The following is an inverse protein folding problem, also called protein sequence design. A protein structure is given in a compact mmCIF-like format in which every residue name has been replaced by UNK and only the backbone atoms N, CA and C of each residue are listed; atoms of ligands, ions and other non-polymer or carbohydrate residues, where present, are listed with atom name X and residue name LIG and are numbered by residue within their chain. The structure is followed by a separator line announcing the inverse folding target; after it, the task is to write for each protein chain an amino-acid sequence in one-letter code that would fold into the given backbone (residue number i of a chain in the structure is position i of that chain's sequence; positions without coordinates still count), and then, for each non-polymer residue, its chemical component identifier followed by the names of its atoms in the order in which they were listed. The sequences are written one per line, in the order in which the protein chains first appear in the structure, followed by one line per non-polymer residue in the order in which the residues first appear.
data_IF_969513223767
#
_entry.id   IF_969513223767
#
_cell.length_a   1.000
_cell.length_b   1.000
_cell.length_c   1.000
_cell.angle_alpha   90.00
_cell.angle_beta   90.00
_cell.angle_gamma   90.00
#
_symmetry.space_group_name_H-M   'P 1'
#
loop_
_entity.id
_entity.type
_entity.pdbx_description
1 polymer ?
#
# COMPACT_ATOMS: atom_id res chain seq x y z
N UNK A 1 12.35 22.30 14.41
CA UNK A 1 12.60 21.01 13.92
C UNK A 1 11.31 20.04 13.73
N UNK A 2 11.05 20.15 12.43
CA UNK A 2 9.79 19.27 12.32
C UNK A 2 9.53 18.21 13.25
N UNK A 3 8.52 17.88 13.56
CA UNK A 3 8.37 16.56 14.30
C UNK A 3 8.04 15.58 12.99
N UNK A 4 8.80 14.75 12.48
CA UNK A 4 8.17 13.79 12.28
C UNK A 4 7.25 12.68 12.87
N UNK A 5 6.15 12.98 12.76
CA UNK A 5 5.44 11.96 13.34
C UNK A 5 5.96 10.63 12.77
N UNK A 6 6.36 9.52 14.22
CA UNK A 6 6.92 8.54 13.94
C UNK A 6 5.56 7.52 14.05
N UNK A 7 5.64 7.17 12.85
CA UNK A 7 4.70 6.13 12.41
C UNK A 7 5.09 4.84 12.89
N UNK A 8 3.97 3.66 13.38
CA UNK A 8 4.25 2.81 13.85
C UNK A 8 5.03 2.19 12.87
N UNK A 9 4.94 2.08 11.96
CA UNK A 9 5.58 1.04 10.84
C UNK A 9 6.62 1.84 9.82
N UNK A 10 7.32 3.13 10.32
CA UNK A 10 8.18 2.95 9.84
C UNK A 10 9.19 2.57 9.65
N UNK A 11 10.25 1.57 10.67
CA UNK A 11 11.08 0.56 10.61
C UNK A 11 10.50 -0.47 9.62
N UNK A 12 9.81 -0.78 9.31
CA UNK A 12 9.34 -1.73 8.78
C UNK A 12 9.51 -1.27 7.07
N UNK A 13 8.67 -0.06 6.75
CA UNK A 13 8.88 0.45 5.20
C UNK A 13 10.25 0.67 5.24
N UNK A 14 11.15 0.83 6.07
CA UNK A 14 12.26 1.18 5.86
C UNK A 14 12.93 -0.80 5.27
N UNK A 15 12.70 -1.09 6.50
CA UNK A 15 13.54 -2.99 6.01
C UNK A 15 12.48 -3.55 4.59
N UNK A 16 11.59 -3.02 4.10
CA UNK A 16 11.10 -3.31 2.81
C UNK A 16 11.76 -3.13 1.96
N UNK A 17 12.01 -1.69 2.14
CA UNK A 17 13.39 -0.83 0.68
C UNK A 17 14.32 -1.58 0.45
N UNK A 18 15.34 -1.76 1.93
CA UNK A 18 16.22 -2.41 2.36
C UNK A 18 16.81 -3.49 1.75
N UNK A 19 15.45 -4.61 2.14
CA UNK A 19 15.44 -5.40 1.41
C UNK A 19 15.28 -6.32 -0.04
N UNK A 20 14.05 -5.52 -0.50
CA UNK A 20 14.00 -5.39 -2.19
C UNK A 20 15.51 -4.72 -2.45
N UNK A 21 15.99 -3.80 -1.92
CA UNK A 21 17.26 -3.01 -2.25
C UNK A 21 18.59 -4.52 -2.54
N UNK A 22 18.71 -5.36 -1.75
CA UNK A 22 19.48 -6.34 -1.60
C UNK A 22 18.62 -7.44 -2.68
N UNK A 23 17.84 -7.70 -2.19
CA UNK A 23 17.44 -8.81 -3.20
C UNK A 23 17.68 -8.25 -5.09
N UNK A 24 18.33 -7.48 -5.15
CA UNK A 24 18.57 -6.85 -6.76
C UNK A 24 17.83 -5.95 -7.28
N UNK A 25 16.80 -5.21 -6.26
CA UNK A 25 16.01 -4.20 -7.21
C UNK A 25 16.13 -2.82 -6.36
N UNK A 26 17.32 -2.39 -7.21
CA UNK A 26 17.69 -1.05 -6.56
C UNK A 26 17.05 0.55 -6.56
N UNK A 27 15.83 0.04 -8.03
CA UNK A 27 14.88 1.02 -8.27
C UNK A 27 14.14 1.27 -7.05
N UNK A 28 13.30 0.58 -6.08
CA UNK A 28 12.95 0.19 -5.07
C UNK A 28 13.48 1.37 -3.76
N UNK A 29 12.87 2.60 -3.83
CA UNK A 29 13.40 3.26 -3.00
C UNK A 29 12.57 4.11 -1.85
N UNK A 30 11.59 4.00 -1.75
CA UNK A 30 10.37 4.18 -1.08
C UNK A 30 9.19 3.38 -0.78
N UNK A 31 8.80 3.24 0.49
CA UNK A 31 7.58 2.45 0.39
C UNK A 31 7.12 3.18 1.33
N UNK A 32 5.58 2.99 0.91
CA UNK A 32 4.59 3.68 2.22
C UNK A 32 3.67 2.66 2.46
N UNK A 33 3.47 2.33 3.97
CA UNK A 33 2.59 1.50 4.70
C UNK A 33 1.41 2.01 4.59
N UNK A 34 -0.04 1.51 4.43
CA UNK A 34 -1.31 1.76 4.74
C UNK A 34 -2.20 0.82 5.28
N UNK A 35 -3.07 1.00 6.37
CA UNK A 35 -4.16 0.52 6.70
C UNK A 35 -5.37 1.31 6.01
N UNK A 36 -5.77 -0.19 5.43
CA UNK A 36 -6.95 -0.04 4.59
C UNK A 36 -8.42 -0.53 5.44
N UNK A 37 -9.13 0.30 6.29
CA UNK A 37 -10.48 0.48 7.25
C UNK A 37 -11.98 0.22 5.85
N UNK A 38 -12.53 -0.85 6.15
CA UNK A 38 -14.21 -1.03 5.29
C UNK A 38 -14.95 0.34 6.20
N UNK A 39 -15.09 1.43 5.40
CA UNK A 39 -16.42 2.32 6.10
C UNK A 39 -17.90 1.70 6.18
N UNK A 40 -18.37 1.17 4.99
CA UNK A 40 -19.43 0.81 4.85
C UNK A 40 -19.47 -0.47 2.96
N UNK A 41 -20.89 -0.94 3.41
CA UNK A 41 -20.90 -2.00 1.80
C UNK A 41 -20.55 -3.46 2.21
N UNK A 42 -20.95 -3.91 1.19
CA UNK A 42 -20.16 -5.38 1.06
C UNK A 42 -19.52 -5.58 -0.14
N UNK A 43 -18.67 -6.43 -0.55
CA UNK A 43 -17.67 -6.89 -1.39
C UNK A 43 -18.55 -6.89 -2.94
N UNK A 44 -20.01 -7.48 -3.19
CA UNK A 44 -20.39 -7.12 -4.18
C UNK A 44 -21.27 -5.36 -4.66
N UNK A 45 -21.42 -4.95 -3.76
CA UNK A 45 -21.83 -3.39 -3.85
C UNK A 45 -20.44 -2.49 -4.16
N UNK A 46 -19.80 -2.95 -3.46
CA UNK A 46 -18.25 -2.36 -3.77
C UNK A 46 -17.73 -2.43 -5.19
N UNK A 47 -17.54 -3.73 -5.70
CA UNK A 47 -17.09 -4.57 -6.81
C UNK A 47 -17.90 -3.76 -7.63
N UNK A 48 -19.37 -3.95 -7.39
CA UNK A 48 -20.46 -3.18 -9.02
C UNK A 48 -20.21 -1.52 -8.70
N UNK A 49 -19.44 -1.03 -7.74
CA UNK A 49 -19.35 1.05 -7.55
C UNK A 49 -18.13 1.15 -8.54
N UNK A 50 -17.24 0.12 -8.51
CA UNK A 50 -15.73 0.52 -8.92
C UNK A 50 -15.96 0.04 -9.99
N UNK A 51 -16.70 -0.84 -10.71
CA UNK A 51 -16.84 -1.22 -12.17
C UNK A 51 -17.72 -0.18 -12.58
N UNK A 52 -18.44 0.23 -12.33
CA UNK A 52 -19.33 1.43 -12.86
C UNK A 52 -18.45 2.40 -12.82
N UNK A 53 -17.66 3.28 -12.21
CA UNK A 53 -16.65 4.17 -12.37
C UNK A 53 -15.36 3.69 -13.59
N UNK A 54 -15.43 2.38 -13.62
CA UNK A 54 -14.21 1.91 -14.72
C UNK A 54 -15.53 2.30 -15.98
N UNK A 55 -16.31 1.87 -15.62
CA UNK A 55 -17.43 1.84 -17.24
C UNK A 55 -17.34 3.65 -17.72
N UNK A 56 -17.09 4.57 -16.87
CA UNK A 56 -17.51 6.48 -16.77
C UNK A 56 -16.32 6.48 -17.27
N UNK A 57 -14.64 5.80 -16.85
CA UNK A 57 -13.90 6.57 -17.01
C UNK A 57 -13.39 7.50 -16.01
N UNK A 58 -14.35 7.60 -15.03
CA UNK A 58 -14.15 8.09 -13.39
C UNK A 58 -13.12 7.66 -12.33
N UNK A 59 -13.01 8.06 -11.28
CA UNK A 59 -11.87 8.01 -10.48
C UNK A 59 -13.22 7.02 -9.84
N UNK A 60 -12.08 5.90 -8.95
CA UNK A 60 -13.11 5.07 -8.03
C UNK A 60 -13.19 4.83 -6.75
N UNK A 61 -14.14 5.02 -5.89
CA UNK A 61 -15.32 5.83 -5.13
C UNK A 61 -14.19 5.11 -3.56
N UNK A 62 -13.46 5.21 -3.33
CA UNK A 62 -12.47 4.71 -2.51
C UNK A 62 -12.69 5.76 -1.16
N UNK A 63 -12.68 6.90 -0.63
CA UNK A 63 -13.12 7.91 0.21
C UNK A 63 -14.51 6.89 0.75
N UNK A 64 -15.67 6.93 -0.18
CA UNK A 64 -16.86 6.40 -0.03
C UNK A 64 -16.76 4.86 0.71
N UNK A 65 -16.05 4.14 0.42
CA UNK A 65 -16.11 2.95 0.67
C UNK A 65 -15.09 2.46 1.82
N UNK A 66 -13.87 2.81 2.17
CA UNK A 66 -12.65 2.64 2.23
C UNK A 66 -12.27 3.74 2.70
N UNK A 67 -11.55 3.44 4.27
CA UNK A 67 -10.67 4.88 5.15
C UNK A 67 -9.24 3.80 4.85
N UNK A 68 -8.29 5.01 4.34
CA UNK A 68 -6.96 4.60 4.15
C UNK A 68 -6.25 5.63 4.99
N UNK A 69 -5.47 5.16 5.81
CA UNK A 69 -4.39 5.63 6.38
C UNK A 69 -3.06 5.21 6.53
N UNK A 70 -2.16 6.19 6.59
CA UNK A 70 -0.38 5.99 6.66
C UNK A 70 -0.07 5.37 7.87
N UNK A 71 0.69 4.38 8.10
CA UNK A 71 1.26 3.46 8.64
C UNK A 71 2.48 3.75 9.00
N UNK A 72 2.97 3.58 7.60
CA UNK A 72 4.56 3.68 7.48
C UNK A 72 5.08 4.27 6.18
N UNK A 73 6.40 5.02 6.64
CA UNK A 73 6.67 5.39 5.10
C UNK A 73 8.14 5.57 5.69
N UNK A 74 9.00 5.67 4.30
CA UNK A 74 10.41 5.35 4.10
C UNK A 74 10.92 6.07 3.06
N UNK A 75 11.28 7.00 2.77
CA UNK A 75 11.90 7.11 1.15
C UNK A 75 13.44 8.19 1.56
N UNK A 76 14.42 7.46 0.70
CA UNK A 76 15.47 8.17 0.51
C UNK A 76 15.46 9.19 -0.34
N UNK A 77 14.66 9.83 -0.65
CA UNK A 77 14.28 11.01 -1.77
C UNK A 77 13.45 12.29 -1.40
N UNK A 78 11.97 12.09 -0.40
CA UNK A 78 11.36 13.20 0.09
C UNK A 78 11.06 12.64 1.75
N UNK A 79 10.33 13.74 2.24
CA UNK A 79 9.48 13.44 3.10
C UNK A 79 8.19 12.88 2.87
N UNK A 80 7.69 12.30 3.99
CA UNK A 80 6.15 12.15 4.42
C UNK A 80 5.21 12.88 3.99
N UNK A 81 5.57 14.25 4.10
CA UNK A 81 4.63 15.70 4.33
C UNK A 81 4.61 15.43 2.42
N UNK A 82 6.14 15.71 2.20
CA UNK A 82 6.25 15.63 0.32
C UNK A 82 5.08 14.82 -0.07
N UNK A 83 5.24 13.08 0.46
CA UNK A 83 4.55 12.25 -0.30
C UNK A 83 2.98 12.33 -0.15
N UNK A 84 2.76 12.97 1.27
CA UNK A 84 0.97 13.11 0.74
C UNK A 84 0.54 14.03 0.18
N UNK A 85 1.43 14.97 0.26
CA UNK A 85 0.87 15.98 -0.30
C UNK A 85 0.93 15.38 -2.01
N UNK A 86 1.41 14.47 -2.50
CA UNK A 86 1.57 13.92 -4.16
C UNK A 86 0.92 12.69 -4.10
N UNK A 87 0.28 12.49 -3.63
CA UNK A 87 -1.04 11.40 -3.01
C UNK A 87 -2.18 10.69 -4.37
N UNK A 88 -2.30 11.96 -4.68
CA UNK A 88 -3.10 12.16 -5.39
C UNK A 88 -3.19 11.77 -6.72
N UNK A 89 -1.72 11.93 -7.29
CA UNK A 89 -1.34 12.01 -8.23
C UNK A 89 -0.37 10.85 -8.78
N UNK A 90 0.28 10.46 -7.38
CA UNK A 90 1.12 9.11 -7.02
C UNK A 90 0.68 7.77 -6.66
N UNK A 91 -0.74 7.66 -6.39
CA UNK A 91 -1.05 6.68 -6.39
C UNK A 91 -1.83 6.33 -7.56
N UNK A 92 -1.70 6.06 -8.58
CA UNK A 92 -1.98 5.48 -9.71
C UNK A 92 -3.29 5.06 -9.93
N UNK A 93 -4.08 4.90 -10.57
CA UNK A 93 -5.58 5.01 -10.89
C UNK A 93 -6.12 3.38 -10.90
N UNK A 94 -4.86 2.57 -12.13
CA UNK A 94 -4.63 1.19 -11.38
C UNK A 94 -4.95 0.61 -10.36
N UNK A 95 -4.01 0.69 -9.63
CA UNK A 95 -3.49 0.70 -8.48
C UNK A 95 -5.22 0.57 -7.35
N UNK A 96 -5.66 1.97 -7.60
CA UNK A 96 -6.43 2.19 -6.93
C UNK A 96 -7.68 1.53 -6.97
N UNK A 97 -7.98 1.22 -8.12
CA UNK A 97 -9.19 0.11 -8.83
C UNK A 97 -8.89 -1.10 -8.17
N UNK A 98 -7.89 -1.67 -7.78
CA UNK A 98 -7.33 -2.94 -6.93
C UNK A 98 -7.87 -2.80 -5.34
N UNK A 99 -7.93 -1.57 -4.51
CA UNK A 99 -7.86 -1.39 -3.11
C UNK A 99 -9.19 -2.66 -2.68
N UNK A 100 -10.04 -3.09 -3.48
CA UNK A 100 -11.39 -3.86 -3.00
C UNK A 100 -10.49 -5.31 -3.07
N UNK A 101 -10.06 -5.75 -4.00
CA UNK A 101 -9.13 -6.67 -3.81
C UNK A 101 -7.96 -7.34 -2.89
N UNK A 102 -7.42 -6.25 -2.80
CA UNK A 102 -6.75 -5.98 -1.35
C UNK A 102 -7.21 -5.84 -0.13
N UNK A 103 -8.37 -5.76 0.03
CA UNK A 103 -9.11 -5.64 1.10
C UNK A 103 -9.72 -7.41 1.50
N UNK A 104 -10.50 -7.46 0.52
CA UNK A 104 -11.21 -9.00 0.87
C UNK A 104 -10.48 -10.14 0.72
N UNK A 105 -9.29 -9.92 -0.56
CA UNK A 105 -8.86 -11.18 -0.64
C UNK A 105 -7.70 -11.95 0.10
N UNK A 106 -7.98 -13.04 0.05
CA UNK A 106 -6.71 -13.91 1.22
C UNK A 106 -5.47 -13.15 0.84
N UNK A 107 -4.54 -12.82 1.84
CA UNK A 107 -2.88 -12.60 1.36
C UNK A 107 -2.46 -14.35 1.31
N UNK A 108 -1.47 -13.72 -0.19
CA UNK A 108 -1.05 -12.87 -0.57
C UNK A 108 -1.74 -12.07 -1.57
N UNK A 109 -1.85 -10.87 -2.07
CA UNK A 109 -2.04 -10.15 -3.00
C UNK A 109 -1.54 -8.86 -3.75
N UNK A 110 -0.64 -9.37 -4.69
CA UNK A 110 -0.07 -8.45 -4.92
C UNK A 110 -0.07 -8.00 -6.72
N UNK A 111 -0.47 -6.16 -6.61
CA UNK A 111 -1.23 -5.90 -7.86
C UNK A 111 0.11 -5.07 -8.60
N UNK A 112 0.49 -5.36 -9.68
CA UNK A 112 0.99 -4.75 -10.26
C UNK A 112 0.32 -3.42 -10.96
N UNK A 113 0.98 -2.40 -11.81
CA UNK A 113 0.94 -1.08 -12.51
C UNK A 113 2.07 -0.89 -13.49
N UNK A 114 2.74 -1.88 -13.78
CA UNK A 114 3.36 -1.78 -14.90
C UNK A 114 3.53 -0.79 -15.98
N UNK A 115 2.34 -0.19 -16.22
CA UNK A 115 1.76 0.75 -17.18
C UNK A 115 1.83 2.27 -16.48
N UNK A 116 1.88 2.51 -15.46
CA UNK A 116 2.14 3.71 -14.85
C UNK A 116 3.03 4.68 -15.29
N UNK A 117 2.53 5.15 -15.89
CA UNK A 117 3.38 6.46 -16.80
C UNK A 117 3.36 7.82 -15.72
N UNK A 118 3.88 8.34 -14.87
CA UNK A 118 4.11 9.67 -14.09
C UNK A 118 3.47 9.38 -12.56
N UNK A 119 2.72 7.89 -12.44
CA UNK A 119 2.85 7.70 -10.78
C UNK A 119 3.89 7.39 -10.59
N UNK A 120 4.21 7.22 -9.06
CA UNK A 120 5.38 7.21 -8.03
C UNK A 120 5.12 5.90 -7.88
N UNK A 121 4.23 5.34 -7.60
CA UNK A 121 3.83 3.55 -6.66
C UNK A 121 2.97 3.08 -8.18
N UNK A 122 3.89 2.15 -8.44
CA UNK A 122 3.58 0.96 -9.30
C UNK A 122 3.59 -0.45 -8.99
N UNK A 123 3.31 -0.33 -7.59
CA UNK A 123 3.03 -2.29 -6.75
C UNK A 123 2.16 -1.51 -6.06
N UNK A 124 0.97 -2.46 -5.46
CA UNK A 124 0.26 -2.80 -4.40
C UNK A 124 0.13 -3.69 -3.80
N UNK A 125 1.11 -3.68 -2.48
CA UNK A 125 1.10 -5.62 -2.29
C UNK A 125 0.33 -5.46 -0.70
N UNK A 126 -0.13 -6.89 -0.90
CA UNK A 126 -0.71 -6.81 0.91
C UNK A 126 -0.24 -8.79 1.44
N UNK A 127 0.76 -8.47 2.57
CA UNK A 127 1.27 -9.60 2.94
C UNK A 127 0.99 -11.18 3.76
N UNK A 128 -0.53 -10.08 4.42
CA UNK A 128 -1.23 -11.24 5.64
C UNK A 128 -2.49 -11.05 5.29
N UNK A 129 -3.17 -11.38 5.83
CA UNK A 129 -4.66 -11.57 5.93
C UNK A 129 -5.01 -10.06 6.56
N UNK A 130 -6.19 -9.43 6.90
CA UNK A 130 -6.66 -8.35 7.44
C UNK A 130 -6.57 -9.00 9.28
N UNK A 131 -6.51 -7.66 10.07
CA UNK A 131 -6.25 -7.49 11.28
C UNK A 131 -6.91 -6.63 11.84
N UNK A 132 -8.05 -7.17 13.06
CA UNK A 132 -8.54 -6.14 13.70
C UNK A 132 -9.74 -5.38 12.65
N UNK A 133 -10.52 -5.87 11.29
CA UNK A 133 -11.15 -4.98 10.64
C UNK A 133 -10.05 -3.84 9.83
N UNK A 134 -8.89 -4.23 9.70
CA UNK A 134 -8.23 -3.41 8.50
C UNK A 134 -7.70 -4.17 7.70
N UNK A 135 -7.23 -4.00 6.15
CA UNK A 135 -6.20 -4.81 5.86
C UNK A 135 -4.60 -3.76 5.88
N UNK A 136 -3.43 -4.47 6.27
CA UNK A 136 -2.42 -3.48 5.61
C UNK A 136 -1.48 -4.21 4.29
N UNK A 137 -1.38 -2.69 3.46
CA UNK A 137 -0.71 -2.61 1.62
C UNK A 137 0.56 -1.82 2.20
N UNK A 138 1.69 -2.13 1.31
CA UNK A 138 2.13 -1.86 1.19
C UNK A 138 2.20 -1.14 -0.51
N UNK A 139 2.58 0.04 -0.67
CA UNK A 139 2.69 1.00 -1.88
C UNK A 139 4.71 1.01 -2.20
N UNK A 140 4.98 0.16 -3.58
CA UNK A 140 6.25 0.42 -3.30
C UNK A 140 6.30 1.38 -5.08
N UNK A 141 7.61 1.54 -5.17
CA UNK A 141 8.06 2.81 -6.26
C UNK A 141 9.02 1.83 -7.25
N UNK A 142 8.32 2.10 -8.84
CA UNK A 142 9.27 1.63 -9.21
C UNK A 142 9.66 0.28 -9.65
N UNK A 143 9.24 -0.92 -9.39
CA UNK A 143 9.87 -2.07 -9.27
C UNK A 143 9.95 -2.58 -10.91
N UNK A 144 10.85 -3.21 -11.11
CA UNK A 144 11.18 -4.13 -12.37
C UNK A 144 10.19 -5.25 -12.59
N UNK A 145 10.18 -6.08 -13.87
CA UNK A 145 8.98 -6.51 -14.17
C UNK A 145 9.38 -7.66 -13.43
N UNK A 146 10.85 -8.15 -13.21
CA UNK A 146 11.24 -9.92 -12.48
C UNK A 146 11.07 -9.38 -10.76
N UNK A 147 10.37 -8.59 -10.81
CA UNK A 147 9.98 -8.09 -8.94
C UNK A 147 9.25 -8.63 -8.80
N UNK A 148 7.88 -8.98 -9.00
CA UNK A 148 6.91 -9.75 -9.37
C UNK A 148 6.85 -11.50 -9.69
N UNK A 149 8.01 -11.77 -10.34
CA UNK A 149 8.31 -13.10 -10.32
C UNK A 149 9.03 -13.31 -9.05
N UNK A 150 10.16 -12.54 -8.42
CA UNK A 150 10.38 -12.84 -7.29
C UNK A 150 9.41 -12.69 -6.09
N UNK A 151 8.19 -11.91 -6.54
CA UNK A 151 7.26 -11.99 -5.38
C UNK A 151 6.50 -13.27 -5.48
N UNK A 152 6.11 -13.97 -6.39
CA UNK A 152 5.51 -15.16 -6.62
C UNK A 152 6.42 -16.45 -6.36
N UNK A 153 8.11 -16.25 -6.60
CA UNK A 153 8.62 -17.44 -5.76
C UNK A 153 9.34 -17.59 -4.27
N UNK A 154 8.92 -16.03 -3.97
CA UNK A 154 9.34 -16.30 -2.09
C UNK A 154 8.04 -16.29 -1.50
N UNK A 155 6.77 -16.35 -1.97
CA UNK A 155 5.85 -16.28 -1.08
C UNK A 155 6.11 -17.04 0.32
N UNK A 156 5.67 -16.43 1.53
CA UNK A 156 5.50 -17.23 2.62
C UNK A 156 6.77 -16.61 4.02
N UNK A 157 7.60 -17.61 4.16
CA UNK A 157 8.44 -16.89 5.30
C UNK A 157 9.06 -15.67 5.00
N UNK A 158 9.53 -15.69 4.17
CA UNK A 158 10.15 -14.11 3.77
C UNK A 158 9.23 -12.94 3.74
N UNK A 159 8.16 -13.11 3.87
CA UNK A 159 7.37 -11.84 3.91
C UNK A 159 7.24 -11.75 5.86
N UNK A 160 6.73 -12.95 6.35
CA UNK A 160 7.12 -12.31 8.04
C UNK A 160 8.20 -11.94 8.24
N UNK A 161 9.15 -12.33 7.46
CA UNK A 161 10.35 -11.64 7.93
C UNK A 161 10.46 -10.13 7.61
N UNK A 162 10.17 -9.59 6.36
CA UNK A 162 10.19 -8.46 5.40
C UNK A 162 9.25 -7.59 6.50
N UNK A 163 7.98 -8.13 7.00
CA UNK A 163 6.97 -7.34 7.69
C UNK A 163 7.33 -7.29 9.14
N UNK A 164 8.06 -8.26 9.54
CA UNK A 164 8.63 -7.93 11.16
C UNK A 164 7.03 -7.78 11.81
N UNK A 165 7.16 -7.38 13.14
CA UNK A 165 5.87 -7.20 13.80
C UNK A 165 5.16 -6.00 13.58
N UNK A 166 4.47 -6.07 12.34
CA UNK A 166 3.72 -5.03 12.26
C UNK A 166 2.46 -5.20 13.27
N UNK A 167 1.62 -6.32 14.24
CA UNK A 167 1.46 -6.40 14.51
C UNK A 167 1.54 -5.79 16.30
N UNK A 168 2.60 -5.59 16.59
CA UNK A 168 2.98 -5.55 17.94
C UNK A 168 2.85 -3.51 18.04
N UNK A 169 2.73 -2.61 16.82
CA UNK A 169 2.67 -1.33 16.84
C UNK A 169 1.05 -1.00 16.72
N UNK A 170 0.32 -1.66 16.76
CA UNK A 170 -1.31 -1.36 16.02
C UNK A 170 -1.98 -0.63 17.43
N UNK A 171 -1.47 -1.43 18.44
CA UNK A 171 -2.77 -1.31 19.59
C UNK A 171 -2.60 0.21 20.49
N UNK A 172 -1.98 1.43 19.33
CA UNK A 172 -1.80 2.79 20.45
C UNK A 172 -1.38 3.49 19.29
N UNK A 173 -1.80 3.45 17.76
CA UNK A 173 -1.80 4.92 16.91
C UNK A 173 -2.54 4.70 16.39
N UNK A 174 -3.14 6.24 16.59
CA UNK A 174 -4.53 6.68 16.57
C UNK A 174 -3.87 7.81 15.45
N UNK A 175 -3.49 8.02 14.86
CA UNK A 175 -3.24 9.10 13.57
C UNK A 175 -4.64 8.84 13.11
N UNK A 176 -5.45 10.42 13.26
CA UNK A 176 -6.21 10.92 12.33
C UNK A 176 -6.31 11.63 10.73
N UNK A 177 -4.84 11.03 10.67
CA UNK A 177 -4.55 11.31 9.59
C UNK A 177 -4.98 10.28 8.46
N UNK A 178 -5.95 10.67 7.37
CA UNK A 178 -6.31 10.29 5.80
C UNK A 178 -5.41 10.48 5.03
N UNK A 179 -5.24 9.67 4.12
CA UNK A 179 -4.56 9.73 2.70
C UNK A 179 -5.56 10.20 1.86
N UNK A 180 -7.02 10.69 1.74
CA UNK A 180 -7.44 11.00 0.96
C UNK A 180 -8.85 11.96 1.73
#
# INVERSE_FOLDING_TARGET
MNSISAMPANSAAERIVRHFQSAGFPGITEALVIRIGLKKGDRAEIEAAFERASDRDARPPLGEYFEIRPYGFYSELRSFAAAKAEMPTDFGLNLRRKVPAIYFDRAPVVIDDALATGTKYDALVKFSDNMLDYAVAVLLNDPTSSFFEYLDSHRGADWKTILGEFENAAGSFDQEVELF
#
